data_IF_337337274760
#
_entry.id   IF_337337274760
#
_cell.length_a   1.000
_cell.length_b   1.000
_cell.length_c   1.000
_cell.angle_alpha   90.00
_cell.angle_beta   90.00
_cell.angle_gamma   90.00
#
_symmetry.space_group_name_H-M   'P 1'
#
loop_
_entity.id
_entity.type
_entity.pdbx_description
1 polymer ?
#
# COMPACT_ATOMS: atom_id res chain seq x y z
N UNK A 1 -18.96 -5.22 -20.34
CA UNK A 1 -18.77 -7.15 -19.26
C UNK A 1 -19.11 -6.87 -18.34
N UNK A 2 -20.59 -7.54 -17.97
CA UNK A 2 -20.48 -7.29 -16.27
C UNK A 2 -18.79 -8.23 -15.71
N UNK A 3 -18.88 -7.40 -14.36
CA UNK A 3 -18.18 -7.93 -13.78
C UNK A 3 -18.43 -8.99 -13.13
N UNK A 4 -17.60 -10.58 -13.99
CA UNK A 4 -17.89 -11.26 -13.57
C UNK A 4 -17.73 -12.75 -12.37
N UNK A 5 -18.54 -11.57 -11.49
CA UNK A 5 -18.14 -12.41 -10.09
C UNK A 5 -17.82 -13.76 -9.69
N UNK A 6 -18.02 -14.66 -10.81
CA UNK A 6 -17.48 -16.42 -11.11
C UNK A 6 -15.79 -16.06 -11.63
N UNK A 7 -15.46 -15.23 -11.78
CA UNK A 7 -13.55 -15.03 -11.45
C UNK A 7 -13.00 -15.48 -10.36
N UNK A 8 -13.13 -16.73 -9.92
CA UNK A 8 -12.44 -17.34 -8.82
C UNK A 8 -10.90 -16.20 -8.67
N UNK A 9 -10.15 -16.35 -8.82
CA UNK A 9 -8.65 -15.72 -9.06
C UNK A 9 -8.90 -14.25 -8.84
N UNK A 10 -10.08 -13.48 -9.67
CA UNK A 10 -10.14 -12.19 -8.94
C UNK A 10 -11.28 -11.75 -7.36
N UNK A 11 -12.05 -12.78 -7.64
CA UNK A 11 -12.92 -13.24 -5.77
C UNK A 11 -12.20 -13.00 -4.60
N UNK A 12 -10.18 -14.46 -4.91
CA UNK A 12 -9.50 -14.31 -4.25
C UNK A 12 -8.47 -13.64 -3.79
N UNK A 13 -8.71 -12.15 -5.08
CA UNK A 13 -7.48 -11.01 -4.25
C UNK A 13 -8.77 -10.26 -3.93
N UNK A 14 -9.73 -9.96 -4.22
CA UNK A 14 -11.02 -8.94 -2.98
C UNK A 14 -11.16 -9.69 -1.87
N UNK A 15 -11.03 -11.30 -1.50
CA UNK A 15 -11.41 -11.61 -0.13
C UNK A 15 -10.19 -11.18 0.82
N UNK A 16 -8.73 -11.73 -0.37
CA UNK A 16 -7.44 -11.21 0.38
C UNK A 16 -7.13 -9.72 0.86
N UNK A 17 -8.00 -8.81 0.24
CA UNK A 17 -7.70 -7.32 0.61
C UNK A 17 -8.76 -7.32 1.47
N UNK A 18 -9.78 -7.30 1.63
CA UNK A 18 -10.61 -7.41 2.64
C UNK A 18 -10.27 -7.30 4.39
N UNK A 19 -9.40 -9.19 4.29
CA UNK A 19 -8.92 -9.35 5.39
C UNK A 19 -7.41 -9.05 5.50
N UNK A 20 -6.78 -7.84 4.87
CA UNK A 20 -5.73 -7.06 5.07
C UNK A 20 -6.29 -6.21 5.46
N UNK A 21 -7.55 -5.67 5.42
CA UNK A 21 -8.15 -4.10 5.50
C UNK A 21 -8.42 -4.89 7.58
N UNK A 22 -9.49 -5.95 7.98
CA UNK A 22 -9.68 -6.39 8.90
C UNK A 22 -8.52 -6.61 10.08
N UNK A 23 -7.04 -7.02 9.49
CA UNK A 23 -5.59 -6.98 10.19
C UNK A 23 -5.24 -5.98 10.53
N UNK A 24 -5.54 -5.00 9.37
CA UNK A 24 -4.62 -4.17 9.24
C UNK A 24 -4.90 -3.01 10.55
N UNK A 25 -6.62 -2.97 10.60
CA UNK A 25 -7.48 -2.03 11.89
C UNK A 25 -7.44 -2.81 12.65
N UNK A 26 -6.34 -4.39 13.39
CA UNK A 26 -6.30 -4.90 14.29
C UNK A 26 -5.12 -4.27 14.74
N UNK A 27 -4.33 -3.53 14.29
CA UNK A 27 -2.95 -3.04 14.17
C UNK A 27 -3.27 -1.50 15.66
N UNK A 28 -4.64 -1.44 15.23
CA UNK A 28 -5.07 -0.28 16.36
C UNK A 28 -4.97 -0.67 17.80
N UNK A 29 -5.45 -1.64 17.69
CA UNK A 29 -5.57 -2.94 19.41
C UNK A 29 -4.43 -2.45 19.78
N UNK A 30 -3.42 -3.16 18.79
CA UNK A 30 -1.81 -3.09 18.90
C UNK A 30 -1.38 -1.69 19.94
N UNK A 31 -1.32 -0.86 18.78
CA UNK A 31 -1.00 0.19 19.51
C UNK A 31 -1.75 0.85 21.16
N UNK A 32 -2.68 1.04 21.08
CA UNK A 32 -3.71 0.70 21.93
C UNK A 32 -2.97 0.05 23.60
N UNK A 33 -2.43 -1.00 23.16
CA UNK A 33 -2.27 -2.07 23.84
C UNK A 33 -0.69 -1.27 24.29
N UNK A 34 -0.02 -0.76 23.62
CA UNK A 34 1.48 -0.74 24.28
C UNK A 34 1.57 0.50 24.61
N UNK A 35 0.89 1.91 24.17
CA UNK A 35 0.70 2.82 24.21
C UNK A 35 0.37 2.99 26.30
N UNK A 36 -0.09 2.58 26.28
CA UNK A 36 -1.64 2.37 27.64
C UNK A 36 -1.05 1.15 28.73
N UNK A 37 -0.13 0.69 28.07
CA UNK A 37 1.24 -0.34 29.10
C UNK A 37 0.77 -0.08 30.54
N UNK A 38 0.36 -0.58 31.16
CA UNK A 38 0.64 -0.04 33.06
C UNK A 38 -0.22 0.85 33.33
N UNK A 39 -0.99 1.82 32.51
CA UNK A 39 -2.16 2.44 33.20
C UNK A 39 -3.15 1.71 33.75
N UNK A 40 -3.82 2.10 34.13
CA UNK A 40 -5.16 1.51 34.99
C UNK A 40 -6.38 2.04 34.06
N UNK A 41 -7.63 0.94 34.13
CA UNK A 41 -8.88 1.12 33.21
C UNK A 41 -9.18 2.33 32.70
N UNK A 42 -9.71 3.66 34.21
CA UNK A 42 -9.52 4.68 33.58
C UNK A 42 -9.12 5.18 32.54
N UNK A 43 -7.59 5.21 32.65
CA UNK A 43 -6.73 6.07 32.17
C UNK A 43 -6.76 5.39 30.32
N UNK A 44 -7.10 4.43 30.32
CA UNK A 44 -7.58 3.27 28.72
C UNK A 44 -8.87 4.12 28.09
N UNK A 45 -9.85 4.22 29.02
CA UNK A 45 -11.33 4.54 28.60
C UNK A 45 -11.37 5.89 28.93
N UNK A 46 -10.12 6.72 29.25
CA UNK A 46 -10.54 8.28 29.56
C UNK A 46 -10.85 9.02 27.99
N UNK A 47 -12.01 9.38 28.17
CA UNK A 47 -12.55 10.81 27.05
C UNK A 47 -12.53 11.92 27.44
N UNK A 48 -11.32 12.47 28.06
CA UNK A 48 -10.96 13.80 28.04
C UNK A 48 -10.36 14.16 27.31
N UNK A 49 -9.93 13.10 26.14
CA UNK A 49 -9.35 14.14 24.70
C UNK A 49 -10.98 13.54 23.80
N UNK A 50 -11.39 14.10 23.25
CA UNK A 50 -12.42 14.12 22.11
C UNK A 50 -11.88 13.64 21.21
N UNK A 51 -12.86 12.83 20.75
CA UNK A 51 -12.73 11.73 19.58
C UNK A 51 -12.07 12.29 18.14
N UNK A 52 -12.69 13.79 18.07
CA UNK A 52 -12.25 14.21 16.65
C UNK A 52 -10.99 15.09 16.98
N UNK A 53 -10.36 15.19 17.93
CA UNK A 53 -9.23 16.03 17.60
C UNK A 53 -8.52 15.31 17.44
N UNK A 54 -8.70 13.73 17.23
CA UNK A 54 -7.19 12.95 16.09
C UNK A 54 -7.75 13.42 14.50
N UNK A 55 -8.75 14.21 14.31
CA UNK A 55 -8.66 14.54 12.86
C UNK A 55 -7.87 16.13 12.60
N UNK A 56 -8.61 16.83 13.74
CA UNK A 56 -6.82 18.06 14.14
C UNK A 56 -5.37 17.99 13.62
N UNK A 57 -5.91 18.41 11.96
CA UNK A 57 -4.58 18.53 11.44
C UNK A 57 -4.15 17.55 9.94
N UNK A 58 -5.27 16.48 10.71
CA UNK A 58 -5.10 15.85 9.27
C UNK A 58 -6.27 15.64 8.84
N UNK A 59 -7.13 16.10 9.14
CA UNK A 59 -9.10 15.83 8.20
C UNK A 59 -9.61 17.22 8.34
N UNK A 60 -9.76 17.73 7.02
CA UNK A 60 -10.84 19.11 6.91
C UNK A 60 -12.30 18.98 7.88
N UNK A 61 -12.39 18.22 7.90
CA UNK A 61 -13.74 17.67 8.59
C UNK A 61 -13.42 18.79 10.17
N UNK A 62 -12.62 18.68 10.78
CA UNK A 62 -12.14 19.19 11.84
C UNK A 62 -12.02 20.35 12.21
N UNK A 63 -11.82 21.37 11.09
CA UNK A 63 -11.77 23.05 10.82
C UNK A 63 -10.89 23.66 11.80
N UNK A 64 -9.96 22.44 12.68
CA UNK A 64 -8.76 23.19 13.16
C UNK A 64 -7.67 24.06 12.64
N UNK A 65 -7.66 25.30 13.10
CA UNK A 65 -6.01 25.58 12.79
C UNK A 65 -5.02 25.49 13.55
N UNK A 66 -3.96 25.58 13.36
CA UNK A 66 -2.75 25.00 14.11
C UNK A 66 -3.04 25.85 15.20
N UNK A 67 -2.98 26.56 15.34
CA UNK A 67 -3.16 26.93 16.59
C UNK A 67 -4.14 27.12 17.73
N UNK A 68 -5.16 26.94 17.19
CA UNK A 68 -6.36 25.98 18.36
C UNK A 68 -5.67 24.82 18.54
N UNK A 69 -5.03 24.06 17.62
CA UNK A 69 -4.27 22.66 18.23
C UNK A 69 -3.37 22.68 19.12
N UNK A 70 -2.19 23.80 18.77
CA UNK A 70 -1.17 23.97 19.81
C UNK A 70 -1.51 24.47 21.62
N UNK A 71 -2.79 25.56 21.14
CA UNK A 71 -3.16 25.73 22.54
C UNK A 71 -4.29 24.23 23.27
N UNK A 72 -4.68 23.73 22.81
CA UNK A 72 -5.46 22.77 22.81
C UNK A 72 -4.27 21.75 23.70
N UNK A 73 -3.26 21.59 23.12
CA UNK A 73 -2.45 20.94 23.65
C UNK A 73 -1.23 21.33 25.02
N UNK A 74 -1.29 22.68 24.92
CA UNK A 74 -0.45 23.67 25.85
C UNK A 74 -1.59 23.88 27.33
N UNK A 75 -2.70 23.34 27.33
CA UNK A 75 -3.61 23.80 28.33
C UNK A 75 -3.75 22.23 29.19
N UNK A 76 -3.12 21.25 28.62
CA UNK A 76 -2.76 19.29 28.71
C UNK A 76 -1.31 19.46 28.95
N UNK A 77 -0.89 20.47 29.26
CA UNK A 77 1.00 19.94 28.95
C UNK A 77 0.94 19.23 30.14
N UNK A 78 0.59 18.90 31.21
CA UNK A 78 0.55 18.33 32.67
C UNK A 78 0.16 16.42 32.55
N UNK A 79 -0.77 16.53 31.50
CA UNK A 79 -1.47 15.32 31.59
C UNK A 79 -0.97 14.67 30.39
N UNK A 80 -0.01 13.60 31.56
CA UNK A 80 0.39 12.41 30.65
C UNK A 80 -0.57 11.47 29.79
N UNK A 81 -1.42 11.02 30.21
CA UNK A 81 -2.82 10.53 29.59
C UNK A 81 -3.04 11.18 28.55
N UNK A 82 -3.25 12.59 28.42
CA UNK A 82 -3.88 13.23 27.37
C UNK A 82 -2.70 13.10 25.96
N UNK A 83 -1.18 13.12 26.24
CA UNK A 83 -0.25 12.96 25.46
C UNK A 83 -0.51 11.72 25.10
N UNK A 84 -0.52 10.59 25.81
CA UNK A 84 -0.73 8.93 25.10
C UNK A 84 -2.13 8.84 24.36
N UNK A 85 -3.13 9.57 24.25
CA UNK A 85 -4.08 9.61 24.00
C UNK A 85 -4.05 10.68 22.05
N UNK A 86 -3.16 11.52 22.26
CA UNK A 86 -2.89 12.42 21.21
C UNK A 86 -2.15 11.52 20.30
N UNK A 87 -0.74 10.90 21.05
CA UNK A 87 0.02 10.37 20.60
C UNK A 87 -0.36 8.56 19.68
N UNK A 88 -1.41 8.02 20.18
CA UNK A 88 -2.33 6.78 19.92
C UNK A 88 -3.15 7.15 18.70
N UNK A 89 -4.03 8.58 18.95
CA UNK A 89 -4.47 9.09 17.70
C UNK A 89 -3.49 9.21 16.09
N UNK A 90 -2.37 9.50 16.69
CA UNK A 90 -1.19 10.00 15.48
C UNK A 90 -1.28 8.20 14.65
N UNK A 91 -0.79 7.43 15.85
CA UNK A 91 -0.53 5.81 15.28
C UNK A 91 -1.93 5.56 14.57
N UNK A 92 -2.70 5.42 15.07
CA UNK A 92 -4.32 4.86 14.35
C UNK A 92 -4.70 5.59 13.55
N UNK A 93 -4.01 7.18 13.02
CA UNK A 93 -3.89 7.65 12.12
C UNK A 93 -3.11 7.15 10.66
N UNK A 94 -1.97 6.64 10.83
CA UNK A 94 -1.29 5.71 10.19
C UNK A 94 -1.69 4.16 9.79
N UNK A 95 -2.44 3.67 10.74
CA UNK A 95 -3.34 3.07 10.77
C UNK A 95 -4.66 2.73 9.85
N UNK A 96 -5.35 3.92 9.68
CA UNK A 96 -6.27 4.27 8.85
C UNK A 96 -5.94 4.69 6.89
N UNK A 97 -4.30 5.06 7.47
CA UNK A 97 -4.18 5.84 6.11
C UNK A 97 -3.40 3.83 5.09
N UNK A 98 -3.15 3.09 5.85
CA UNK A 98 -3.30 1.73 5.56
C UNK A 98 -4.18 1.43 4.86
N UNK A 99 -5.39 0.85 5.54
CA UNK A 99 -6.73 0.22 5.41
C UNK A 99 -7.10 1.26 4.13
N UNK A 100 -6.95 2.81 4.11
CA UNK A 100 -7.42 3.43 2.93
C UNK A 100 -6.73 2.90 1.77
N UNK A 101 -5.33 2.90 1.43
CA UNK A 101 -4.17 2.73 0.58
C UNK A 101 -5.26 0.74 -0.10
N UNK A 102 -5.15 0.19 0.90
CA UNK A 102 -6.19 -1.35 0.56
C UNK A 102 -7.49 -0.98 -0.20
N UNK A 103 -8.02 -0.06 0.37
CA UNK A 103 -9.86 -0.05 -0.38
C UNK A 103 -9.10 0.82 -1.85
N UNK A 104 -8.49 1.80 -1.79
CA UNK A 104 -8.22 2.49 -2.95
C UNK A 104 -7.71 1.24 -3.97
N UNK A 105 -6.81 0.44 -3.76
CA UNK A 105 -6.41 -0.76 -4.74
C UNK A 105 -7.05 -1.23 -4.99
N UNK A 106 -8.56 -2.17 -3.97
CA UNK A 106 -9.69 -2.65 -4.70
C UNK A 106 -10.85 -1.51 -5.81
N UNK A 107 -10.65 -0.32 -4.75
CA UNK A 107 -11.07 0.36 -6.25
C UNK A 107 -10.75 0.48 -7.62
N UNK A 108 -9.65 0.62 -7.76
CA UNK A 108 -8.88 0.92 -8.86
C UNK A 108 -8.90 -0.49 -9.54
N UNK A 109 -8.76 -1.85 -9.23
CA UNK A 109 -8.73 -3.16 -9.55
C UNK A 109 -10.27 -3.27 -10.17
N UNK A 110 -11.28 -2.95 -9.38
CA UNK A 110 -12.92 -2.82 -10.07
C UNK A 110 -12.81 -1.92 -11.22
N UNK A 111 -11.94 -0.80 -11.44
CA UNK A 111 -12.05 0.19 -12.27
C UNK A 111 -11.46 -0.27 -13.82
N UNK A 112 -10.46 -1.29 -13.03
CA UNK A 112 -9.28 -1.32 -14.34
C UNK A 112 -10.00 -2.54 -15.07
N UNK A 113 -10.58 -3.63 -14.50
CA UNK A 113 -11.56 -4.95 -15.06
C UNK A 113 -13.03 -4.35 -15.62
N UNK A 114 -13.55 -3.18 -15.15
CA UNK A 114 -14.60 -2.93 -15.64
C UNK A 114 -14.28 -2.27 -17.33
N UNK A 115 -12.86 -1.44 -17.30
CA UNK A 115 -12.87 -0.98 -18.77
C UNK A 115 -11.89 -1.59 -19.47
N UNK A 116 -11.27 -2.66 -18.91
CA UNK A 116 -10.12 -3.56 -19.51
C UNK A 116 -11.03 -3.75 -21.02
N UNK A 117 -10.46 -3.61 -22.08
CA UNK A 117 -11.40 -4.36 -23.43
C UNK A 117 -11.05 -5.63 -22.93
N UNK A 118 -11.77 -6.32 -23.94
CA UNK A 118 -12.77 -7.69 -24.59
C UNK A 118 -11.97 -7.89 -26.24
N UNK A 119 -11.81 -6.72 -26.11
CA UNK A 119 -11.39 -6.64 -28.01
C UNK A 119 -10.32 -5.15 -27.82
N UNK A 120 -9.42 -4.93 -28.44
CA UNK A 120 -8.33 -3.94 -28.54
C UNK A 120 -8.48 -2.97 -30.05
N UNK A 121 -8.49 -1.94 -30.68
CA UNK A 121 -8.00 -2.01 -32.16
C UNK A 121 -6.62 -2.03 -32.22
N UNK A 122 -5.89 -2.11 -31.56
CA UNK A 122 -4.43 -2.60 -32.16
C UNK A 122 -3.64 -4.35 -32.60
N UNK A 123 -3.78 -4.82 -33.24
CA UNK A 123 -3.17 -6.34 -32.79
C UNK A 123 -1.71 -6.18 -33.10
N UNK A 124 -1.23 -7.11 -32.06
CA UNK A 124 -0.11 -7.41 -31.54
C UNK A 124 0.87 -8.09 -32.47
N UNK A 125 0.69 -8.41 -33.76
CA UNK A 125 1.21 -8.45 -35.01
C UNK A 125 1.68 -7.31 -36.53
N UNK A 126 1.10 -6.65 -35.95
CA UNK A 126 0.99 -5.15 -36.60
C UNK A 126 1.64 -4.63 -35.82
N UNK A 127 3.10 -4.42 -34.97
CA UNK A 127 3.98 -3.73 -34.40
C UNK A 127 4.94 -3.32 -35.42
N UNK A 128 4.96 -3.94 -36.65
CA UNK A 128 6.17 -3.55 -37.23
C UNK A 128 5.44 -2.31 -38.11
N UNK A 129 4.18 -2.27 -38.18
CA UNK A 129 3.28 -1.16 -39.13
C UNK A 129 2.17 -0.29 -37.68
N UNK A 130 2.11 -0.42 -36.58
CA UNK A 130 0.96 0.08 -35.82
C UNK A 130 1.22 1.36 -36.17
N UNK A 131 0.08 2.12 -36.59
CA UNK A 131 -0.21 3.54 -36.25
C UNK A 131 -1.17 3.49 -34.99
N UNK A 132 -0.57 4.50 -33.81
CA UNK A 132 -0.71 4.08 -32.67
C UNK A 132 -1.94 5.03 -32.51
N UNK A 133 -3.38 4.86 -32.13
CA UNK A 133 -4.34 5.25 -31.41
C UNK A 133 -4.78 5.06 -29.72
N UNK A 134 -3.93 5.61 -29.12
CA UNK A 134 -4.56 5.78 -27.86
C UNK A 134 -5.88 6.22 -27.01
N UNK A 135 -6.57 4.55 -27.05
CA UNK A 135 -8.05 5.18 -26.84
C UNK A 135 -8.35 5.40 -25.18
N UNK A 136 -9.48 6.21 -25.45
CA UNK A 136 -9.67 6.46 -23.57
C UNK A 136 -9.74 5.59 -22.57
N UNK A 137 -10.40 4.37 -23.21
CA UNK A 137 -10.00 2.62 -21.89
C UNK A 137 -8.70 2.23 -21.90
N UNK A 138 -7.75 2.63 -22.55
CA UNK A 138 -6.15 2.57 -22.54
C UNK A 138 -5.72 3.40 -21.60
N UNK A 139 -6.02 4.54 -21.22
CA UNK A 139 -5.79 5.60 -20.74
C UNK A 139 -6.36 5.57 -19.00
N UNK A 140 -7.40 4.97 -19.09
CA UNK A 140 -7.84 4.52 -18.25
C UNK A 140 -7.03 2.88 -17.53
N UNK A 141 -7.11 2.39 -17.92
CA UNK A 141 -6.75 0.69 -17.81
C UNK A 141 -4.91 1.44 -17.72
N UNK A 142 -4.09 2.11 -17.81
CA UNK A 142 -2.97 2.46 -17.33
C UNK A 142 -2.61 3.59 -16.17
N UNK A 143 -3.69 4.47 -16.29
CA UNK A 143 -3.93 4.96 -14.90
C UNK A 143 -4.30 4.33 -13.70
N UNK A 144 -5.30 3.01 -14.00
CA UNK A 144 -5.54 2.18 -12.84
C UNK A 144 -4.58 1.51 -12.65
N UNK A 145 -3.79 0.54 -13.34
CA UNK A 145 -2.65 -0.19 -13.29
C UNK A 145 -1.17 0.93 -12.27
N UNK A 146 -1.01 2.10 -12.94
CA UNK A 146 -0.27 2.93 -12.27
C UNK A 146 -0.69 3.46 -10.70
N UNK A 147 -1.68 3.70 -10.90
CA UNK A 147 -2.24 3.77 -9.18
C UNK A 147 -2.34 2.71 -8.49
N UNK A 148 -2.68 1.55 -8.83
CA UNK A 148 -2.34 0.30 -7.71
C UNK A 148 -0.80 -0.08 -7.53
N UNK A 149 -0.05 0.25 -8.68
CA UNK A 149 1.57 0.39 -7.93
C UNK A 149 1.81 1.22 -6.91
N UNK A 150 1.45 2.16 -7.48
CA UNK A 150 1.99 3.47 -6.85
C UNK A 150 0.95 3.34 -4.90
N UNK A 151 0.10 2.72 -5.21
CA UNK A 151 -0.96 2.88 -3.63
C UNK A 151 -0.03 1.55 -3.02
N UNK A 152 0.29 0.55 -3.36
CA UNK A 152 1.00 -1.01 -3.00
C UNK A 152 2.84 -0.45 -2.78
N UNK A 153 3.26 0.50 -3.28
CA UNK A 153 4.50 1.29 -2.82
C UNK A 153 4.60 2.24 -1.64
N UNK A 154 3.08 2.90 -1.61
CA UNK A 154 3.17 3.39 -0.20
C UNK A 154 2.51 2.96 0.89
N UNK A 155 1.99 1.71 0.61
CA UNK A 155 1.16 0.64 2.17
C UNK A 155 2.85 0.04 2.12
N UNK A 156 3.48 -0.04 1.59
CA UNK A 156 5.07 -0.42 2.30
C UNK A 156 5.39 0.56 3.27
N UNK A 157 5.51 2.02 2.77
CA UNK A 157 6.19 2.75 3.52
C UNK A 157 5.43 2.93 4.47
N UNK A 158 4.07 3.12 4.88
CA UNK A 158 2.93 2.72 5.45
C UNK A 158 3.28 2.08 7.01
N UNK A 159 3.77 0.50 6.47
CA UNK A 159 3.86 -0.51 7.15
C UNK A 159 5.14 -0.13 7.77
N UNK A 160 6.17 0.11 7.15
CA UNK A 160 7.99 0.51 7.86
C UNK A 160 7.71 1.50 8.89
N UNK A 161 6.66 2.44 9.09
CA UNK A 161 6.40 3.41 9.89
C UNK A 161 5.55 3.20 10.99
N UNK A 162 4.61 1.75 10.56
CA UNK A 162 4.23 1.20 11.43
C UNK A 162 5.05 0.60 12.70
N UNK A 163 6.16 0.19 11.83
CA UNK A 163 7.20 -0.95 12.43
C UNK A 163 7.80 -0.20 13.53
N UNK A 164 8.02 0.77 13.07
CA UNK A 164 9.31 1.96 13.79
C UNK A 164 8.88 2.24 14.95
N UNK A 165 7.28 2.69 14.97
CA UNK A 165 6.49 3.55 16.22
C UNK A 165 6.47 1.99 16.91
N UNK A 166 6.02 0.80 16.46
CA UNK A 166 6.50 -0.25 17.31
C UNK A 166 7.26 -0.85 18.30
N UNK A 167 8.10 -0.91 17.16
CA UNK A 167 9.68 -0.82 17.77
C UNK A 167 10.34 0.19 18.95
N UNK A 168 10.19 1.13 18.26
CA UNK A 168 10.88 2.16 19.38
C UNK A 168 9.65 2.85 20.37
N UNK A 169 8.67 1.75 20.84
CA UNK A 169 7.80 2.70 21.71
C UNK A 169 8.47 3.04 23.14
N UNK A 170 9.21 2.30 23.54
CA UNK A 170 9.79 2.39 25.31
C UNK A 170 10.69 3.47 24.75
N UNK A 171 11.31 4.16 23.98
CA UNK A 171 11.89 4.89 24.00
C UNK A 171 10.99 6.47 24.23
N UNK A 172 9.71 6.65 23.92
CA UNK A 172 8.89 7.50 24.21
C UNK A 172 8.72 8.27 25.98
N UNK A 173 8.79 9.11 25.77
CA UNK A 173 8.68 10.11 27.08
C UNK A 173 7.51 10.93 26.95
N UNK A 174 6.44 10.23 27.75
CA UNK A 174 4.72 10.99 27.49
C UNK A 174 4.87 12.08 28.72
N UNK A 175 5.53 12.60 29.49
CA UNK A 175 5.66 13.66 30.00
C UNK A 175 5.66 15.09 29.25
N UNK A 176 5.42 14.60 27.88
CA UNK A 176 5.46 15.67 27.13
C UNK A 176 4.22 14.94 25.79
N UNK A 177 3.71 15.73 24.72
CA UNK A 177 3.65 14.95 23.64
C UNK A 177 4.45 14.35 22.74
N UNK A 178 5.33 13.77 22.26
CA UNK A 178 6.26 13.05 21.47
C UNK A 178 5.47 13.20 20.22
N UNK A 179 7.07 13.65 19.35
CA UNK A 179 6.95 13.32 17.82
C UNK A 179 6.71 12.05 17.58
N UNK A 180 6.15 11.39 16.68
CA UNK A 180 6.23 10.30 15.74
C UNK A 180 8.09 10.05 15.35
N UNK A 181 8.42 9.05 15.57
CA UNK A 181 10.14 8.58 15.37
C UNK A 181 9.98 8.52 14.00
N UNK A 182 8.65 8.14 13.44
CA UNK A 182 9.02 7.60 11.81
C UNK A 182 8.37 8.83 10.71
N UNK A 183 8.62 9.60 11.20
CA UNK A 183 8.26 10.69 10.42
C UNK A 183 8.68 10.63 8.90
N UNK A 184 9.96 10.34 8.98
CA UNK A 184 10.70 10.08 7.30
C UNK A 184 11.59 8.68 7.05
N UNK A 185 10.43 7.63 7.32
CA UNK A 185 10.93 6.18 7.53
C UNK A 185 10.36 6.03 5.88
N UNK A 186 10.82 5.16 5.36
CA UNK A 186 10.32 4.53 4.00
C UNK A 186 10.92 3.17 4.36
N UNK A 187 10.25 2.25 3.37
CA UNK A 187 10.84 0.69 3.06
C UNK A 187 12.52 0.90 3.36
N UNK A 188 13.32 1.66 2.04
CA UNK A 188 14.10 1.73 1.90
C UNK A 188 15.27 1.68 2.45
N UNK A 189 14.89 2.67 4.04
CA UNK A 189 15.98 3.01 5.54
C UNK A 189 15.99 1.31 6.48
N UNK A 190 14.71 1.02 6.57
CA UNK A 190 14.52 -0.11 7.70
C UNK A 190 15.58 -1.06 7.76
N UNK A 191 15.94 -1.89 6.03
CA UNK A 191 16.61 -3.04 5.67
C UNK A 191 18.02 -3.47 6.60
N UNK A 192 18.26 -2.69 7.28
CA UNK A 192 19.53 -2.87 7.71
C UNK A 192 19.50 -3.16 9.27
N UNK A 193 18.79 -2.96 9.72
CA UNK A 193 18.89 -3.48 11.47
C UNK A 193 17.48 -4.11 11.89
N UNK A 194 16.84 -4.96 11.49
CA UNK A 194 16.09 -6.09 11.47
C UNK A 194 16.40 -7.84 11.52
N UNK A 195 16.23 -8.09 12.72
CA UNK A 195 17.12 -10.19 12.60
C UNK A 195 15.79 -11.14 12.59
N UNK A 196 14.24 -10.38 12.67
CA UNK A 196 13.54 -11.07 12.08
C UNK A 196 12.53 -10.38 10.99
N UNK A 197 12.99 -10.80 9.65
CA UNK A 197 12.36 -10.19 8.28
C UNK A 197 11.64 -11.14 7.73
N UNK A 198 12.00 -12.41 7.94
CA UNK A 198 11.83 -13.19 6.96
C UNK A 198 10.46 -13.52 6.58
N UNK A 199 10.43 -13.53 4.96
CA UNK A 199 8.29 -13.20 4.93
C UNK A 199 8.01 -12.37 4.74
N UNK A 200 8.69 -11.07 4.92
CA UNK A 200 7.88 -10.00 5.19
C UNK A 200 8.64 -8.70 4.07
N UNK A 201 7.70 -7.66 3.89
CA UNK A 201 8.23 -6.72 2.88
C UNK A 201 9.64 -6.16 3.17
N UNK A 202 9.88 -6.41 4.65
CA UNK A 202 11.79 -5.52 4.93
C UNK A 202 12.74 -6.95 4.45
N UNK A 203 12.11 -8.28 3.94
CA UNK A 203 13.34 -9.29 3.19
C UNK A 203 13.64 -8.88 1.49
N UNK A 204 12.45 -7.83 1.27
CA UNK A 204 12.49 -7.31 -0.17
C UNK A 204 12.24 -8.50 -0.87
N UNK A 205 11.42 -9.40 -0.93
CA UNK A 205 11.40 -10.03 -2.48
C UNK A 205 10.93 -10.07 -2.77
N UNK A 206 10.89 -11.04 -4.11
CA UNK A 206 11.01 -10.25 -5.97
C UNK A 206 10.10 -9.51 -6.14
N UNK A 207 8.81 -10.17 -5.58
CA UNK A 207 7.28 -9.02 -5.34
C UNK A 207 7.44 -8.10 -5.44
N UNK A 208 7.98 -7.27 -4.04
CA UNK A 208 8.32 -6.58 -3.42
C UNK A 208 8.91 -5.32 -4.00
N UNK A 209 10.41 -6.24 -4.24
CA UNK A 209 11.23 -5.14 -5.51
C UNK A 209 10.40 -4.96 -6.60
N UNK A 210 9.71 -6.06 -7.54
CA UNK A 210 8.94 -5.56 -8.75
C UNK A 210 7.99 -4.14 -8.99
N UNK A 211 7.39 -3.99 -6.93
CA UNK A 211 6.38 -2.78 -7.09
C UNK A 211 7.25 -1.87 -6.92
N UNK A 212 8.67 -1.70 -6.12
CA UNK A 212 9.09 -0.35 -5.55
C UNK A 212 10.20 0.00 -6.80
N UNK A 213 9.92 -0.64 -8.21
CA UNK A 213 10.97 -0.62 -8.66
C UNK A 213 9.91 -0.12 -10.16
N UNK A 214 8.87 -0.23 -10.29
CA UNK A 214 7.63 0.06 -11.02
C UNK A 214 7.37 1.68 -10.95
N UNK A 215 7.21 1.62 -9.21
CA UNK A 215 6.71 2.70 -8.87
C UNK A 215 8.12 3.95 -8.94
N UNK A 216 9.25 3.64 -8.90
CA UNK A 216 10.49 4.27 -8.92
C UNK A 216 10.29 4.82 -10.39
N UNK A 217 10.16 4.15 -11.78
CA UNK A 217 9.75 4.42 -13.19
C UNK A 217 8.52 5.18 -13.03
N UNK A 218 7.40 5.05 -12.42
CA UNK A 218 6.34 6.07 -12.43
C UNK A 218 6.73 7.11 -11.84
N UNK A 219 7.45 7.62 -10.80
CA UNK A 219 7.70 8.80 -10.42
C UNK A 219 8.82 9.69 -11.18
N UNK A 220 9.68 8.62 -11.63
CA UNK A 220 10.85 9.23 -12.32
C UNK A 220 11.07 9.40 -13.59
N UNK A 221 10.17 8.60 -14.32
CA UNK A 221 10.73 8.59 -16.00
C UNK A 221 9.22 8.79 -16.30
N UNK A 222 7.98 9.03 -15.09
CA UNK A 222 6.22 9.03 -15.83
C UNK A 222 5.98 7.73 -16.55
N UNK A 223 6.70 7.05 -16.52
CA UNK A 223 6.06 5.97 -17.29
C UNK A 223 6.68 4.46 -17.40
N UNK A 224 6.76 2.82 -16.67
CA UNK A 224 6.87 2.29 -17.53
C UNK A 224 7.15 1.65 -18.99
N UNK A 225 5.77 2.20 -19.61
CA UNK A 225 5.93 1.85 -21.29
C UNK A 225 5.66 3.47 -21.60
N UNK A 226 6.76 3.94 -22.99
CA UNK A 226 6.71 4.96 -23.39
C UNK A 226 5.23 5.21 -24.28
N UNK A 227 4.80 3.65 -24.46
CA UNK A 227 3.50 4.02 -25.58
C UNK A 227 2.50 2.91 -24.53
N UNK A 228 1.56 3.85 -24.00
CA UNK A 228 0.62 2.63 -23.11
C UNK A 228 -0.25 2.64 -23.87
N UNK A 229 -0.37 1.09 -24.92
CA UNK A 229 -1.42 0.66 -25.34
C UNK A 229 -2.32 -0.87 -25.16
N UNK A 230 -2.88 -0.97 -25.08
CA UNK A 230 -3.57 -2.48 -24.78
C UNK A 230 -3.50 -2.73 -26.34
N UNK A 231 -3.55 -3.93 -26.59
CA UNK A 231 -2.96 -4.76 -27.40
C UNK A 231 -3.53 -5.75 -27.80
N UNK A 232 -4.69 -6.28 -29.02
CA UNK A 232 -5.15 -7.58 -29.26
C UNK A 232 -4.26 -8.54 -29.56
N UNK A 233 -4.52 -9.86 -28.74
CA UNK A 233 -3.52 -10.78 -28.66
C UNK A 233 -4.49 -12.05 -28.98
N UNK A 234 -3.82 -12.75 -30.51
CA UNK A 234 -4.81 -13.55 -30.42
C UNK A 234 -4.40 -15.31 -30.29
N UNK A 235 -5.10 -15.59 -29.24
CA UNK A 235 -4.47 -16.71 -28.53
C UNK A 235 -5.48 -18.52 -28.57
N UNK A 236 -6.45 -18.21 -29.09
CA UNK A 236 -7.40 -19.33 -29.07
C UNK A 236 -7.46 -20.02 -29.96
N UNK A 237 -7.45 -21.40 -29.66
CA UNK A 237 -8.09 -21.89 -30.94
C UNK A 237 -9.26 -21.82 -31.91
N UNK A 238 -10.15 -21.26 -30.87
CA UNK A 238 -11.52 -20.49 -31.50
C UNK A 238 -11.54 -18.82 -32.02
N UNK A 239 -10.32 -18.42 -32.34
CA UNK A 239 -9.87 -16.83 -32.77
C UNK A 239 -10.36 -16.15 -31.50
N UNK A 240 -10.42 -16.33 -30.69
CA UNK A 240 -10.78 -15.22 -29.60
C UNK A 240 -9.70 -13.97 -29.36
N UNK A 241 -9.94 -12.93 -29.47
CA UNK A 241 -9.15 -12.03 -29.28
C UNK A 241 -9.22 -11.53 -27.94
N UNK A 242 -7.78 -11.03 -27.19
CA UNK A 242 -8.09 -10.71 -26.25
C UNK A 242 -6.94 -10.14 -25.18
N UNK A 243 -7.88 -8.35 -24.78
CA UNK A 243 -6.63 -7.09 -24.74
C UNK A 243 -5.64 -8.06 -23.94
N UNK A 244 -4.59 -7.17 -24.49
CA UNK A 244 -3.26 -7.38 -23.58
C UNK A 244 -2.71 -5.97 -23.14
N UNK A 245 -2.05 -6.02 -21.97
CA UNK A 245 -0.53 -4.73 -21.49
C UNK A 245 0.21 -6.14 -21.64
N UNK A 246 1.34 -5.06 -22.42
CA UNK A 246 2.81 -6.02 -22.36
C UNK A 246 3.40 -5.23 -21.39
N UNK A 247 4.19 -6.35 -20.23
CA UNK A 247 4.77 -6.06 -18.98
C UNK A 247 6.29 -5.95 -19.21
N UNK A 248 6.68 -5.45 -18.61
CA UNK A 248 8.18 -5.05 -19.11
C UNK A 248 9.32 -6.34 -18.10
N UNK A 249 9.95 -6.27 -19.16
CA UNK A 249 11.01 -7.92 -18.69
C UNK A 249 11.81 -7.42 -17.01
N UNK A 250 11.28 -8.18 -16.39
CA UNK A 250 12.20 -8.10 -14.66
C UNK A 250 12.95 -9.78 -14.60
N UNK A 251 13.63 -9.78 -13.60
CA UNK A 251 14.58 -10.49 -13.48
C UNK A 251 14.72 -9.95 -12.19
N UNK A 252 14.08 -10.92 -10.92
CA UNK A 252 14.45 -10.88 -9.27
C UNK A 252 13.51 -9.44 -8.91
N UNK A 253 12.68 -8.52 -10.03
CA UNK A 253 12.40 -8.03 -9.77
C UNK A 253 12.77 -6.68 -10.28
N UNK A 254 14.10 -6.62 -10.57
CA UNK A 254 14.95 -5.52 -11.14
C UNK A 254 14.77 -5.57 -13.14
N UNK A 255 14.30 -4.68 -13.52
CA UNK A 255 14.13 -4.25 -15.12
C UNK A 255 15.46 -4.87 -15.76
N UNK A 256 15.11 -5.50 -16.38
CA UNK A 256 15.85 -5.94 -17.88
C UNK A 256 16.66 -5.01 -18.60
N UNK A 257 18.07 -4.30 -18.75
CA UNK A 257 18.08 -2.85 -19.04
C UNK A 257 20.12 -3.30 -20.16
N UNK A 258 19.46 -2.22 -21.08
CA UNK A 258 21.21 -2.58 -21.59
C UNK A 258 21.45 -0.83 -22.44
N UNK A 259 22.10 -0.58 -21.56
CA UNK A 259 22.71 0.72 -22.53
C UNK A 259 22.02 1.62 -22.06
N UNK A 260 21.79 2.40 -22.36
CA UNK A 260 20.17 3.59 -22.24
C UNK A 260 18.96 3.42 -22.55
N UNK A 261 18.65 1.39 -22.95
CA UNK A 261 17.40 1.21 -22.91
C UNK A 261 17.23 0.81 -21.63
N UNK A 262 15.86 1.37 -20.99
CA UNK A 262 15.39 1.05 -19.72
C UNK A 262 14.40 -0.11 -19.38
N UNK A 263 13.30 -0.73 -20.41
CA UNK A 263 12.18 -1.80 -20.25
C UNK A 263 12.80 -2.18 -21.97
N UNK A 264 12.73 -3.29 -22.04
CA UNK A 264 12.74 -4.78 -22.86
C UNK A 264 11.20 -5.40 -22.55
N UNK A 265 10.81 -5.45 -23.73
CA UNK A 265 9.34 -6.29 -23.76
C UNK A 265 9.11 -8.00 -24.25
N UNK A 266 9.17 -8.59 -23.64
CA UNK A 266 8.92 -9.99 -24.31
C UNK A 266 7.30 -10.50 -24.32
N UNK A 267 6.85 -10.59 -25.26
CA UNK A 267 5.55 -11.16 -25.66
C UNK A 267 4.71 -11.93 -24.59
N UNK A 268 5.56 -13.17 -23.50
CA UNK A 268 4.87 -13.14 -22.97
C UNK A 268 4.47 -12.47 -21.90
N UNK A 269 5.28 -11.99 -21.41
CA UNK A 269 4.82 -11.01 -20.31
C UNK A 269 4.15 -9.99 -20.36
N UNK A 270 2.91 -10.61 -20.27
CA UNK A 270 1.36 -9.78 -20.21
C UNK A 270 0.90 -9.79 -18.73
N UNK A 271 0.85 -8.35 -18.78
CA UNK A 271 0.30 -7.82 -17.21
C UNK A 271 -0.66 -8.10 -16.56
N UNK A 272 -2.02 -8.38 -17.79
CA UNK A 272 -3.48 -9.01 -17.47
C UNK A 272 -2.86 -10.45 -16.72
N UNK A 273 -2.22 -11.20 -17.38
CA UNK A 273 -1.98 -12.40 -16.88
C UNK A 273 -1.05 -12.62 -15.62
N UNK A 274 0.00 -11.47 -15.22
CA UNK A 274 0.39 -11.96 -14.37
C UNK A 274 -0.11 -11.20 -13.45
N UNK A 275 -0.53 -10.35 -13.35
CA UNK A 275 -1.28 -9.03 -12.63
C UNK A 275 -1.92 -9.50 -10.84
N UNK A 276 -2.62 -11.19 -11.26
CA UNK A 276 -3.28 -12.08 -10.19
C UNK A 276 -2.63 -12.47 -9.03
N UNK A 277 -1.13 -13.00 -10.10
CA UNK A 277 -0.28 -13.52 -9.13
C UNK A 277 0.71 -12.98 -8.32
N UNK A 278 1.18 -11.88 -9.12
CA UNK A 278 1.65 -10.36 -8.11
C UNK A 278 1.42 -9.90 -7.19
N UNK A 279 -0.10 -9.62 -7.49
CA UNK A 279 -1.08 -9.39 -6.28
C UNK A 279 -0.79 -10.45 -5.07
N UNK A 280 -1.28 -11.63 -5.63
CA UNK A 280 -1.11 -12.44 -4.29
C UNK A 280 -0.21 -12.99 -3.80
N UNK A 281 1.10 -12.91 -4.17
CA UNK A 281 2.29 -12.93 -3.87
C UNK A 281 2.31 -11.51 -2.60
N UNK A 282 2.63 -10.42 -3.11
CA UNK A 282 2.33 -9.40 -2.20
C UNK A 282 1.68 -9.04 -1.35
N UNK A 283 0.19 -9.67 -1.10
CA UNK A 283 -0.85 -9.41 -0.48
C UNK A 283 -0.39 -10.71 0.98
N UNK A 284 0.29 -11.74 0.27
CA UNK A 284 0.56 -12.44 1.11
C UNK A 284 1.98 -12.31 2.33
N UNK A 285 2.84 -11.51 1.60
CA UNK A 285 3.89 -11.12 2.49
C UNK A 285 3.61 -9.56 3.15
N UNK A 286 2.66 -8.56 2.85
CA UNK A 286 1.74 -7.69 3.78
C UNK A 286 1.20 -8.34 4.47
N UNK A 287 0.10 -9.27 4.47
CA UNK A 287 -0.17 -10.03 5.27
C UNK A 287 0.57 -10.55 6.74
N UNK A 288 1.79 -11.55 6.37
CA UNK A 288 3.15 -12.31 6.95
C UNK A 288 3.66 -10.73 7.63
N UNK A 289 3.63 -9.78 7.16
CA UNK A 289 4.31 -8.24 7.77
C UNK A 289 3.15 -7.88 8.92
N UNK A 290 2.24 -8.23 8.52
CA UNK A 290 1.19 -6.97 9.77
C UNK A 290 0.93 -8.14 10.87
N UNK A 291 0.60 -9.37 10.56
CA UNK A 291 0.76 -10.44 11.79
C UNK A 291 2.20 -10.24 12.51
N UNK A 292 3.46 -10.23 12.20
CA UNK A 292 4.61 -9.85 13.08
C UNK A 292 4.66 -8.69 13.79
N UNK A 293 4.28 -7.73 12.98
CA UNK A 293 3.49 -6.59 13.48
C UNK A 293 2.41 -6.89 14.88
N UNK A 294 1.41 -7.22 14.61
CA UNK A 294 0.81 -7.29 15.83
C UNK A 294 1.48 -8.07 16.95
N UNK A 295 2.44 -9.27 16.70
CA UNK A 295 3.34 -10.36 17.60
C UNK A 295 4.65 -9.36 18.42
N UNK A 296 4.76 -8.25 18.01
CA UNK A 296 6.26 -7.50 18.25
C UNK A 296 5.47 -6.36 19.54
N UNK A 297 3.70 -6.27 19.36
CA UNK A 297 3.34 -5.91 20.31
C UNK A 297 2.47 -6.33 21.55
N UNK A 298 2.56 -7.86 21.68
CA UNK A 298 2.24 -9.25 22.62
C UNK A 298 3.54 -9.21 22.78
N UNK A 299 4.89 -9.81 22.41
CA UNK A 299 5.71 -10.07 23.00
C UNK A 299 6.33 -10.12 24.37
N UNK A 300 6.02 -8.61 24.74
CA UNK A 300 6.38 -7.88 25.84
C UNK A 300 5.92 -7.91 27.27
N UNK A 301 4.46 -8.38 27.12
CA UNK A 301 3.77 -8.73 27.97
C UNK A 301 4.09 -10.10 28.86
N UNK A 302 4.48 -10.80 28.47
CA UNK A 302 5.46 -11.75 29.31
C UNK A 302 6.69 -12.44 29.88
N UNK A 303 6.94 -11.00 30.38
CA UNK A 303 8.70 -10.49 31.12
C UNK A 303 8.38 -9.87 32.14
#
# INVERSE_FOLDING_TARGET
MDFDTNNIALRFIFDKLDSLIDKGYDLSNVFKDIIFRGCNQFDRDYRGVPYWVRDAGNSAECGWTKEEFETYVRNYEDYEIVHRWLYYYDCDMLVCALCDRFKMIASMLRVFYNHFPSESPCKMEDFKHATVTVSPQDTICFACVNSIFLYLASSFDILSKIYVELRDYEKLDFSKYPKMVSRKVLLGSIVKTTSDITGTIFEKPSCVNTIVNIRNRLVHDGSFDFMQMVYDCYDGPNGHSEGTILFPDMENGLFVTSKNRKNFYSQSNRLNLLLSGLLTDVFDVMETTINKLSIIGKKENEG
#
